data_IF_049008802681
#
_entry.id   IF_049008802681
#
_cell.length_a   1.000
_cell.length_b   1.000
_cell.length_c   1.000
_cell.angle_alpha   90.00
_cell.angle_beta   90.00
_cell.angle_gamma   90.00
#
_symmetry.space_group_name_H-M   'P 1'
#
loop_
_entity.id
_entity.type
_entity.pdbx_description
1 polymer ?
#
# COMPACT_ATOMS: atom_id res chain seq x y z
N UNK A 1 27.33 -15.71 -3.65
CA UNK A 1 25.66 -15.67 -3.13
C UNK A 1 24.92 -16.92 -3.32
N UNK A 2 23.75 -17.60 -2.26
CA UNK A 2 23.00 -18.41 -2.59
C UNK A 2 22.22 -18.31 -3.46
N UNK A 3 21.30 -17.20 -3.57
CA UNK A 3 20.67 -16.41 -4.75
C UNK A 3 21.44 -15.40 -6.11
N UNK A 4 21.89 -15.43 -6.71
CA UNK A 4 22.69 -15.03 -7.81
C UNK A 4 22.04 -13.63 -8.86
N UNK A 5 20.66 -13.71 -8.56
CA UNK A 5 20.30 -12.88 -8.93
C UNK A 5 19.40 -11.92 -8.28
N UNK A 6 19.45 -11.96 -6.68
CA UNK A 6 18.79 -11.69 -5.94
C UNK A 6 18.86 -9.69 -5.99
N UNK A 7 20.05 -9.31 -5.98
CA UNK A 7 20.23 -7.75 -6.04
C UNK A 7 20.14 -7.16 -7.08
N UNK A 8 20.15 -8.15 -8.39
CA UNK A 8 19.23 -7.62 -9.70
C UNK A 8 17.74 -7.23 -9.87
N UNK A 9 17.41 -8.38 -8.97
CA UNK A 9 15.73 -8.67 -8.55
C UNK A 9 15.14 -6.98 -8.13
N UNK A 10 15.88 -7.23 -6.75
CA UNK A 10 15.35 -5.97 -5.71
C UNK A 10 15.88 -4.82 -6.44
N UNK A 11 16.95 -4.02 -7.22
CA UNK A 11 17.57 -3.44 -7.86
C UNK A 11 16.16 -3.39 -8.85
N UNK A 12 15.42 -3.80 -9.87
CA UNK A 12 14.50 -3.96 -10.53
C UNK A 12 13.17 -3.40 -10.04
N UNK A 13 13.08 -3.80 -8.91
CA UNK A 13 11.81 -3.84 -7.98
C UNK A 13 12.16 -2.62 -7.17
N UNK A 14 12.87 -1.84 -7.10
CA UNK A 14 12.81 -0.18 -6.46
C UNK A 14 12.84 0.32 -7.64
N UNK A 15 13.79 0.32 -8.42
CA UNK A 15 13.47 1.21 -9.64
C UNK A 15 12.37 1.19 -10.74
N UNK A 16 11.41 0.32 -10.09
CA UNK A 16 9.50 0.18 -10.53
C UNK A 16 9.20 1.41 -9.53
N UNK A 17 9.33 1.01 -8.23
CA UNK A 17 8.70 1.80 -7.37
C UNK A 17 9.04 3.50 -7.39
N UNK A 18 9.76 3.38 -7.54
CA UNK A 18 10.61 5.25 -8.19
C UNK A 18 9.96 5.82 -8.94
N UNK A 19 9.84 5.08 -9.84
CA UNK A 19 9.32 5.45 -11.14
C UNK A 19 7.34 5.80 -11.19
N UNK A 20 6.78 4.92 -10.33
CA UNK A 20 5.21 4.67 -10.92
C UNK A 20 4.81 4.50 -9.85
N UNK A 21 5.54 4.69 -8.52
CA UNK A 21 4.75 5.19 -7.10
C UNK A 21 5.21 5.69 -6.26
N UNK A 22 5.80 7.01 -6.49
CA UNK A 22 6.56 8.25 -6.13
C UNK A 22 5.67 8.55 -4.48
N UNK A 23 5.02 8.14 -4.48
CA UNK A 23 4.23 8.80 -3.23
C UNK A 23 4.30 7.87 -1.91
N UNK A 24 5.17 6.31 -2.43
CA UNK A 24 5.59 5.70 -0.82
C UNK A 24 7.09 6.63 -0.84
N UNK A 25 7.22 7.08 0.27
CA UNK A 25 8.55 7.87 0.54
C UNK A 25 8.90 7.02 2.04
N UNK A 26 8.50 5.96 2.68
CA UNK A 26 8.32 5.36 3.57
C UNK A 26 8.42 4.14 3.76
N UNK A 27 8.92 3.31 4.49
CA UNK A 27 8.53 1.61 5.02
C UNK A 27 6.80 1.90 5.63
N UNK A 28 6.55 3.00 6.49
CA UNK A 28 5.02 3.02 6.87
C UNK A 28 4.24 3.36 5.54
N UNK A 29 4.50 4.21 4.91
CA UNK A 29 3.57 4.51 3.45
C UNK A 29 2.99 2.78 2.96
N UNK A 30 4.35 2.05 2.76
CA UNK A 30 3.93 1.26 2.19
C UNK A 30 3.14 0.02 2.67
N UNK A 31 3.70 0.15 4.43
CA UNK A 31 2.65 -0.92 5.39
C UNK A 31 1.21 -0.52 5.40
N UNK A 32 0.89 0.97 5.72
CA UNK A 32 -0.45 1.27 5.18
C UNK A 32 -1.58 0.98 3.71
N UNK A 33 -0.85 1.27 2.58
CA UNK A 33 -1.25 0.29 1.45
C UNK A 33 -1.35 -0.76 1.55
N UNK A 34 -0.08 -1.65 1.73
CA UNK A 34 -0.73 -2.80 2.10
C UNK A 34 -1.66 -3.31 3.24
N UNK A 35 -1.89 -3.03 4.07
CA UNK A 35 -3.07 -3.17 5.16
C UNK A 35 -4.22 -2.95 4.49
N UNK A 36 -4.53 -1.51 3.58
CA UNK A 36 -5.91 -1.25 2.93
C UNK A 36 -6.07 -1.87 1.71
N UNK A 37 -5.21 -2.18 1.34
CA UNK A 37 -5.10 -3.24 -0.30
C UNK A 37 -5.86 -4.75 0.10
N UNK A 38 -5.16 -5.09 1.22
CA UNK A 38 -5.74 -6.29 2.09
C UNK A 38 -6.86 -6.22 2.49
N UNK A 39 -7.32 -5.31 3.21
CA UNK A 39 -8.60 -5.58 3.71
C UNK A 39 -9.64 -5.63 2.46
N UNK A 40 -9.45 -4.41 1.27
CA UNK A 40 -10.26 -4.37 0.10
C UNK A 40 -10.28 -5.64 -0.69
N UNK A 41 -9.10 -6.20 -0.89
CA UNK A 41 -8.92 -7.64 -1.68
C UNK A 41 -10.19 -8.66 -0.92
N UNK A 42 -9.87 -8.72 0.43
CA UNK A 42 -10.77 -9.43 1.05
C UNK A 42 -12.29 -9.05 1.49
N UNK A 43 -12.77 -7.85 0.58
CA UNK A 43 -14.16 -7.69 0.78
C UNK A 43 -14.36 -7.15 2.09
N UNK A 44 -13.13 -6.69 3.02
CA UNK A 44 -13.66 -5.78 4.46
C UNK A 44 -13.36 -4.46 4.67
N UNK A 45 -13.57 -3.74 5.32
CA UNK A 45 -13.84 -2.63 5.56
C UNK A 45 -12.68 -2.34 6.63
N UNK A 46 -11.59 -1.55 5.81
CA UNK A 46 -10.76 -0.92 7.38
C UNK A 46 -11.28 0.32 7.71
N UNK A 47 -10.59 0.60 9.38
CA UNK A 47 -10.83 1.98 9.34
C UNK A 47 -9.68 2.48 9.86
N UNK A 48 -9.31 3.79 10.13
CA UNK A 48 -8.66 4.50 10.51
C UNK A 48 -8.17 4.31 11.88
N UNK A 49 -8.91 3.91 12.65
CA UNK A 49 -8.99 3.13 14.22
C UNK A 49 -8.06 1.81 14.06
N UNK A 50 -8.59 1.03 13.07
CA UNK A 50 -8.35 -0.78 12.99
C UNK A 50 -6.27 -0.27 12.24
N UNK A 51 -6.50 0.96 11.72
CA UNK A 51 -4.84 0.98 11.31
C UNK A 51 -4.47 1.38 12.84
N UNK A 52 -4.68 2.08 13.37
CA UNK A 52 -3.65 2.53 14.66
C UNK A 52 -3.69 1.16 15.57
N UNK A 53 -4.38 0.32 15.68
CA UNK A 53 -4.66 -1.28 16.56
C UNK A 53 -3.53 -1.47 16.25
N UNK A 54 -3.28 -1.53 14.82
CA UNK A 54 -2.31 -2.42 14.20
C UNK A 54 -0.54 -2.26 14.41
N UNK A 55 -0.25 -0.97 15.20
CA UNK A 55 0.64 -0.75 15.70
C UNK A 55 2.55 -0.76 14.73
N UNK A 56 2.07 -0.25 13.67
CA UNK A 56 2.47 0.23 12.46
C UNK A 56 3.74 0.99 12.67
N UNK A 57 3.10 1.81 13.59
CA UNK A 57 4.14 3.00 14.44
C UNK A 57 3.32 3.73 15.38
N UNK A 58 3.82 4.71 15.62
CA UNK A 58 2.87 5.59 16.61
C UNK A 58 1.61 6.46 15.87
N UNK A 59 0.65 6.42 16.76
CA UNK A 59 -0.42 6.53 15.90
C UNK A 59 -0.35 8.31 15.25
N UNK A 60 0.22 9.11 15.93
CA UNK A 60 0.55 10.58 15.22
C UNK A 60 1.23 9.73 13.79
N UNK A 61 2.03 9.33 14.03
CA UNK A 61 2.87 8.93 12.56
C UNK A 61 2.18 8.49 11.29
N UNK A 62 0.99 7.34 12.10
CA UNK A 62 0.14 7.07 11.16
C UNK A 62 -0.66 8.09 10.72
N UNK A 63 -1.44 8.24 11.35
CA UNK A 63 -2.26 9.42 11.33
C UNK A 63 -1.80 10.29 9.87
N UNK A 64 -0.56 11.39 10.20
CA UNK A 64 0.07 12.13 9.58
C UNK A 64 0.52 11.28 7.72
N UNK A 65 0.52 10.13 8.23
CA UNK A 65 1.40 9.78 6.64
C UNK A 65 -0.30 8.95 6.13
N UNK A 66 -1.14 8.60 6.56
CA UNK A 66 -2.79 8.89 6.22
C UNK A 66 -2.98 9.76 5.41
N UNK A 67 -2.71 11.24 5.86
CA UNK A 67 -3.64 11.94 5.61
C UNK A 67 -2.92 12.50 4.08
N UNK A 68 -1.31 12.11 4.14
CA UNK A 68 -0.77 12.86 2.65
C UNK A 68 -1.47 12.01 1.87
N UNK A 69 -1.18 10.49 1.76
CA UNK A 69 -1.54 9.61 1.34
C UNK A 69 -2.94 10.28 0.92
N UNK A 70 -4.14 10.29 1.25
CA UNK A 70 -5.38 10.66 0.92
C UNK A 70 -4.78 11.93 0.24
N UNK A 71 -4.73 12.87 0.69
CA UNK A 71 -4.42 14.56 -0.28
C UNK A 71 -3.64 14.04 -1.39
N UNK A 72 -2.87 12.61 -1.39
CA UNK A 72 -2.36 12.77 -2.65
C UNK A 72 -3.45 12.26 -3.70
N UNK A 73 -4.23 11.49 -3.18
CA UNK A 73 -5.65 11.01 -3.60
C UNK A 73 -5.05 9.42 -4.05
N UNK A 74 -3.88 8.71 -3.15
CA UNK A 74 -3.42 7.30 -3.42
C UNK A 74 -4.69 6.58 -2.21
N UNK A 75 -5.26 7.36 -1.24
CA UNK A 75 -6.41 6.47 -0.06
C UNK A 75 -7.75 7.46 -0.15
N UNK A 76 -8.43 6.54 -0.14
CA UNK A 76 -10.04 7.86 -0.27
C UNK A 76 -10.56 7.30 0.69
N UNK A 77 -11.00 8.04 1.16
CA UNK A 77 -12.25 7.88 2.83
C UNK A 77 -13.76 7.73 2.32
N UNK A 78 -14.12 6.20 2.72
CA UNK A 78 -15.59 6.47 2.12
C UNK A 78 -16.46 6.43 3.63
N UNK A 79 -17.63 6.50 3.03
CA UNK A 79 -18.62 6.42 4.24
C UNK A 79 -18.88 5.44 4.60
N UNK A 80 -19.21 4.87 5.98
CA UNK A 80 -19.88 4.36 5.99
C UNK A 80 -21.50 4.22 6.63
N UNK A 81 -22.29 3.62 5.53
CA UNK A 81 -23.61 3.61 5.16
C UNK A 81 -24.74 2.98 6.86
N UNK A 82 -23.28 2.36 7.44
CA UNK A 82 -24.12 1.50 8.62
C UNK A 82 -23.74 2.26 9.66
N UNK A 83 -23.07 3.75 10.13
CA UNK A 83 -22.59 4.44 10.86
C UNK A 83 -21.66 5.62 10.41
N UNK A 84 -22.52 6.64 10.49
CA UNK A 84 -22.00 7.82 9.99
C UNK A 84 -20.99 8.83 10.74
N UNK A 85 -20.50 8.30 11.79
CA UNK A 85 -19.68 8.41 12.39
C UNK A 85 -18.10 8.19 12.28
N UNK A 86 -18.41 7.19 11.33
CA UNK A 86 -17.16 5.82 10.81
C UNK A 86 -16.93 6.05 9.52
N UNK A 87 -15.58 6.54 9.05
CA UNK A 87 -15.46 6.44 7.86
C UNK A 87 -14.29 4.63 7.42
N UNK A 88 -14.11 4.09 6.56
CA UNK A 88 -13.39 3.42 5.81
C UNK A 88 -12.69 3.50 4.60
N UNK A 89 -11.36 3.05 4.82
CA UNK A 89 -10.43 3.38 3.86
C UNK A 89 -10.39 2.62 2.80
N UNK A 90 -10.17 2.98 1.25
CA UNK A 90 -9.45 2.22 0.06
C UNK A 90 -8.43 2.71 -0.18
N UNK A 91 -8.28 1.80 -1.42
CA UNK A 91 -7.06 2.56 -2.64
C UNK A 91 -7.58 3.11 -3.75
N UNK A 92 -7.44 4.45 -4.27
CA UNK A 92 -7.89 4.88 -5.42
C UNK A 92 -7.81 3.79 -6.92
N UNK A 93 -8.76 4.05 -7.81
CA UNK A 93 -8.91 3.05 -8.63
C UNK A 93 -7.09 3.44 -9.65
N UNK A 94 -6.68 4.41 -9.66
CA UNK A 94 -5.21 4.62 -10.10
C UNK A 94 -4.45 3.48 -9.58
N UNK A 95 -4.30 4.13 -7.86
CA UNK A 95 -3.31 3.16 -7.07
C UNK A 95 -3.28 1.74 -7.15
N UNK A 96 -4.34 1.33 -7.41
CA UNK A 96 -5.19 -0.12 -7.81
C UNK A 96 -4.04 -0.27 -9.60
N UNK A 97 -4.71 0.30 -10.18
CA UNK A 97 -3.74 0.16 -10.81
C UNK A 97 -2.37 0.00 -11.55
N UNK A 98 -1.53 0.51 -10.74
CA UNK A 98 -0.38 1.03 -10.53
C UNK A 98 0.34 -0.22 -9.54
N UNK A 99 -0.48 -0.91 -8.65
CA UNK A 99 -0.17 -1.70 -7.83
C UNK A 99 -0.31 -2.91 -8.88
N UNK A 100 -1.54 -3.36 -9.66
CA UNK A 100 -1.42 -4.38 -10.06
C UNK A 100 -0.23 -4.49 -11.29
N UNK A 101 0.19 -3.34 -11.72
CA UNK A 101 1.64 -3.56 -12.61
C UNK A 101 2.70 -3.62 -11.75
N UNK A 102 2.47 -3.47 -10.63
CA UNK A 102 3.80 -3.86 -10.07
C UNK A 102 4.04 -5.17 -9.75
N UNK A 103 2.58 -6.15 -9.61
CA UNK A 103 2.27 -7.02 -9.11
C UNK A 103 2.38 -8.06 -10.15
N UNK A 104 2.50 -7.86 -11.50
CA UNK A 104 2.98 -8.31 -12.66
C UNK A 104 4.26 -8.25 -12.98
N UNK A 105 4.84 -7.30 -12.10
CA UNK A 105 6.92 -6.91 -12.58
C UNK A 105 7.28 -8.35 -11.39
N UNK A 106 6.23 -8.34 -10.00
CA UNK A 106 6.58 -9.14 -9.17
C UNK A 106 6.65 -11.18 -9.75
N UNK A 107 5.70 -11.01 -10.06
CA UNK A 107 5.54 -12.24 -10.44
C UNK A 107 6.42 -12.91 -11.76
N UNK A 108 6.37 -11.58 -12.61
CA UNK A 108 7.54 -12.12 -13.60
C UNK A 108 9.28 -12.00 -13.50
N UNK A 109 9.45 -11.60 -12.33
CA UNK A 109 10.65 -11.55 -11.40
C UNK A 109 10.90 -12.99 -10.63
N UNK A 110 9.76 -13.44 -10.40
CA UNK A 110 9.96 -14.71 -9.44
C UNK A 110 10.05 -15.78 -10.49
N UNK A 111 9.25 -15.71 -12.07
CA UNK A 111 9.51 -17.01 -12.72
C UNK A 111 11.03 -16.77 -12.91
N UNK A 112 12.02 -15.94 -13.23
CA UNK A 112 13.57 -15.75 -13.69
C UNK A 112 13.79 -15.81 -12.84
N UNK A 113 13.56 -16.02 -11.53
CA UNK A 113 14.42 -16.28 -10.18
C UNK A 113 14.00 -18.12 -9.36
N UNK A 114 13.24 -18.59 -10.49
CA UNK A 114 12.98 -19.71 -10.50
C UNK A 114 13.28 -20.54 -11.44
#
# INVERSE_FOLDING_TARGET
MKFPQLFAILKKKRDFERAHMPFIRSLLDFDLIIEIGYAQERKKKITPKQLFLLKLSSVSSVRRRLAKLTEQGVVVRQPNRHDQRSEFLTLSAGSVRVLEKYGGLLISLSAVAG
#
